data_IF_497921549050
#
_entry.id   IF_497921549050
#
_cell.length_a   1.000
_cell.length_b   1.000
_cell.length_c   1.000
_cell.angle_alpha   90.00
_cell.angle_beta   90.00
_cell.angle_gamma   90.00
#
_symmetry.space_group_name_H-M   'P 1'
#
loop_
_entity.id
_entity.type
_entity.pdbx_description
1 polymer ?
#
# COMPACT_ATOMS: atom_id res chain seq x y z
N UNK A 1 -6.19 -1.43 25.03
CA UNK A 1 -5.13 -0.15 24.63
C UNK A 1 -3.96 -0.90 23.51
N UNK A 2 -3.50 -2.20 23.83
CA UNK A 2 -2.44 -2.71 22.65
C UNK A 2 -2.66 -3.22 21.46
N UNK A 3 -4.15 -3.33 21.16
CA UNK A 3 -4.30 -3.60 20.04
C UNK A 3 -4.45 -2.01 18.61
N UNK A 4 -5.20 -1.43 20.01
CA UNK A 4 -4.59 0.04 19.27
C UNK A 4 -3.53 0.63 18.89
N UNK A 5 -2.27 0.48 19.67
CA UNK A 5 -1.33 0.65 19.64
C UNK A 5 -0.55 -0.37 18.27
N UNK A 6 -0.82 -1.40 18.24
CA UNK A 6 -0.28 -1.96 17.02
C UNK A 6 -0.92 -1.21 16.03
N UNK A 7 -1.98 -1.20 15.66
CA UNK A 7 -2.87 -0.97 14.63
C UNK A 7 -2.29 0.91 14.22
N UNK A 8 -2.06 1.43 14.87
CA UNK A 8 -1.47 2.86 14.78
C UNK A 8 0.03 2.35 14.53
N UNK A 9 0.90 1.49 15.09
CA UNK A 9 2.24 1.04 14.36
C UNK A 9 2.24 0.53 13.09
N UNK A 10 1.43 0.10 12.84
CA UNK A 10 1.39 -0.55 11.07
C UNK A 10 1.42 0.36 10.11
N UNK A 11 0.30 1.57 10.53
CA UNK A 11 -0.22 2.90 9.70
C UNK A 11 1.74 3.95 9.72
N UNK A 12 1.69 3.82 10.18
CA UNK A 12 2.85 4.87 10.62
C UNK A 12 4.08 3.99 10.25
N UNK A 13 4.57 2.76 9.92
CA UNK A 13 5.24 2.16 9.40
C UNK A 13 4.89 2.14 8.36
N UNK A 14 3.83 2.02 7.53
CA UNK A 14 3.42 2.24 6.10
C UNK A 14 3.83 3.13 5.47
N UNK A 15 3.16 4.34 6.17
CA UNK A 15 3.26 5.74 5.77
C UNK A 15 4.60 6.25 5.56
N UNK A 16 5.58 5.84 6.48
CA UNK A 16 7.30 5.89 6.92
C UNK A 16 7.55 5.27 5.51
N UNK A 17 7.54 4.21 5.34
CA UNK A 17 7.63 3.43 3.71
C UNK A 17 7.40 4.08 2.37
N UNK A 18 6.30 4.80 2.47
CA UNK A 18 5.49 5.45 1.78
C UNK A 18 6.15 6.79 1.30
N UNK A 19 6.49 7.48 2.18
CA UNK A 19 7.55 8.78 2.08
C UNK A 19 8.98 8.18 1.66
N UNK A 20 9.64 7.42 2.15
CA UNK A 20 11.04 7.19 1.95
C UNK A 20 10.72 6.58 0.61
N UNK A 21 9.79 6.04 -0.19
CA UNK A 21 9.59 5.69 -1.48
C UNK A 21 9.33 6.78 -2.93
N UNK A 22 8.57 7.73 -2.04
CA UNK A 22 8.51 8.92 -2.85
C UNK A 22 9.54 9.68 -2.79
N UNK A 23 10.25 9.89 -1.67
CA UNK A 23 11.42 10.78 -1.91
C UNK A 23 12.80 9.87 -2.71
N UNK A 24 12.81 8.98 -2.88
CA UNK A 24 14.00 8.15 -3.54
C UNK A 24 12.98 8.12 -4.75
N UNK A 25 11.93 8.21 -5.41
CA UNK A 25 11.64 8.40 -6.80
C UNK A 25 11.36 9.71 -7.05
N UNK A 26 11.75 10.37 -6.59
CA UNK A 26 11.95 11.76 -6.93
C UNK A 26 13.12 12.32 -7.22
N UNK A 27 14.14 11.80 -6.21
CA UNK A 27 15.62 12.09 -6.84
C UNK A 27 16.33 11.51 -8.42
N UNK A 28 15.43 9.99 -8.29
CA UNK A 28 15.66 9.69 -9.37
C UNK A 28 14.97 10.10 -10.80
N UNK A 29 14.17 10.47 -10.71
CA UNK A 29 13.48 11.80 -11.81
C UNK A 29 13.85 12.88 -11.95
N UNK A 30 14.23 13.65 -11.13
CA UNK A 30 15.25 14.98 -10.41
C UNK A 30 16.72 14.43 -11.56
N UNK A 31 17.48 13.41 -11.35
CA UNK A 31 18.68 12.78 -12.06
C UNK A 31 18.13 12.29 -13.85
N UNK A 32 16.97 12.90 -14.44
CA UNK A 32 16.93 12.64 -15.67
C UNK A 32 16.58 11.01 -15.77
N UNK A 33 17.27 10.51 -14.49
CA UNK A 33 17.16 8.47 -15.14
C UNK A 33 15.85 8.04 -16.08
N UNK A 34 14.79 8.52 -15.13
CA UNK A 34 13.58 7.81 -16.03
C UNK A 34 12.81 9.06 -16.91
N UNK A 35 12.38 8.33 -18.42
CA UNK A 35 11.14 9.24 -18.93
C UNK A 35 10.05 9.93 -18.19
N UNK A 36 9.19 10.77 -18.51
CA UNK A 36 8.34 10.96 -18.06
C UNK A 36 7.23 9.87 -18.68
N UNK A 37 7.13 9.78 -20.18
CA UNK A 37 6.33 8.42 -20.13
C UNK A 37 5.70 7.20 -19.40
N UNK A 38 7.28 7.21 -18.37
CA UNK A 38 7.03 5.76 -18.17
C UNK A 38 7.00 5.76 -16.64
N UNK A 39 6.19 7.25 -15.56
CA UNK A 39 6.23 7.69 -14.55
C UNK A 39 4.80 6.84 -14.07
N UNK A 40 3.56 6.57 -15.14
CA UNK A 40 2.43 6.06 -14.32
C UNK A 40 2.67 4.46 -14.13
N UNK A 41 3.16 3.71 -15.31
CA UNK A 41 3.69 2.52 -15.10
C UNK A 41 4.58 1.84 -13.51
N UNK A 42 5.71 2.84 -13.66
CA UNK A 42 6.23 2.56 -12.34
C UNK A 42 5.56 2.77 -11.39
N UNK A 43 5.01 4.51 -11.08
CA UNK A 43 4.22 4.22 -9.81
C UNK A 43 3.41 3.25 -9.86
N UNK A 44 2.60 2.58 -10.57
CA UNK A 44 1.94 1.65 -9.99
C UNK A 44 2.27 0.73 -9.57
N UNK A 45 3.71 -0.06 -9.85
CA UNK A 45 4.41 -1.33 -9.81
C UNK A 45 4.53 -1.00 -7.84
N UNK A 46 5.33 -0.11 -7.71
CA UNK A 46 5.82 0.84 -6.74
C UNK A 46 4.31 0.89 -6.02
N UNK A 47 3.61 1.12 -5.90
CA UNK A 47 2.25 0.76 -5.47
C UNK A 47 1.66 -0.76 -4.64
N UNK A 48 1.69 -1.51 -5.90
CA UNK A 48 1.69 -2.81 -5.69
C UNK A 48 2.78 -3.42 -4.72
N UNK A 49 3.68 -3.00 -5.14
CA UNK A 49 5.02 -3.81 -3.80
C UNK A 49 4.36 -2.99 -2.24
N UNK A 50 4.30 -2.04 -2.04
CA UNK A 50 3.91 -1.36 -0.85
C UNK A 50 2.51 -1.35 0.07
N UNK A 51 1.47 -2.09 -1.16
CA UNK A 51 0.38 -2.53 -1.06
C UNK A 51 0.57 -4.14 -0.09
N UNK A 52 1.60 -4.60 -1.18
CA UNK A 52 1.70 -6.13 -0.81
C UNK A 52 2.41 -6.01 0.77
N UNK A 53 3.14 -5.33 0.94
CA UNK A 53 4.43 -5.16 2.00
C UNK A 53 3.33 -4.36 3.28
N UNK A 54 2.22 -3.68 2.87
CA UNK A 54 1.08 -3.41 4.07
C UNK A 54 0.42 -4.95 4.30
N UNK A 55 -0.13 -5.74 3.47
CA UNK A 55 -0.62 -6.75 3.75
C UNK A 55 0.32 -7.61 4.46
N UNK A 56 1.73 -7.84 4.00
CA UNK A 56 2.36 -8.37 4.92
C UNK A 56 2.63 -8.23 6.43
N UNK A 57 2.78 -7.15 6.62
CA UNK A 57 2.93 -6.09 8.20
C UNK A 57 1.78 -6.71 8.97
N UNK A 58 0.26 -6.50 8.21
CA UNK A 58 -0.63 -6.71 9.17
C UNK A 58 -0.93 -8.45 9.10
N UNK A 59 -0.65 -9.17 8.25
CA UNK A 59 -0.60 -10.56 8.52
C UNK A 59 0.30 -11.09 9.69
N UNK A 60 1.79 -10.63 9.32
CA UNK A 60 2.33 -10.76 10.63
C UNK A 60 2.08 -10.17 11.53
N UNK A 61 1.93 -9.35 12.13
CA UNK A 61 1.38 -8.44 13.34
C UNK A 61 0.14 -9.22 13.64
N UNK A 62 -1.10 -9.50 12.87
CA UNK A 62 -2.39 -9.93 13.54
C UNK A 62 -2.30 -11.30 13.51
N UNK A 63 -1.57 -12.27 12.83
CA UNK A 63 -1.43 -13.97 12.69
C UNK A 63 -3.22 -14.31 12.55
N UNK A 64 -3.98 -13.71 12.42
CA UNK A 64 -5.06 -14.14 12.02
C UNK A 64 -5.90 -13.79 11.14
N UNK A 65 -6.79 -14.24 9.68
CA UNK A 65 -7.43 -13.86 9.23
C UNK A 65 -7.10 -13.16 7.86
N UNK A 66 -6.05 -13.80 7.46
CA UNK A 66 -4.99 -12.51 6.56
C UNK A 66 -5.62 -11.55 5.59
N UNK A 67 -6.86 -12.79 4.57
CA UNK A 67 -6.99 -12.17 3.38
C UNK A 67 -8.17 -10.99 4.06
N UNK A 68 -8.75 -11.14 5.10
CA UNK A 68 -9.98 -9.75 5.92
C UNK A 68 -9.31 -8.79 6.30
N UNK A 69 -8.51 -8.88 6.67
CA UNK A 69 -7.57 -8.44 7.78
C UNK A 69 -6.29 -7.14 6.00
N UNK A 70 -5.71 -8.26 5.87
CA UNK A 70 -4.85 -7.51 4.58
C UNK A 70 -6.09 -6.43 3.63
N UNK A 71 -7.42 -7.07 2.81
CA UNK A 71 -8.47 -6.00 2.54
C UNK A 71 -8.93 -4.86 3.16
N UNK A 72 -9.29 -5.18 4.78
CA UNK A 72 -9.60 -3.89 5.74
C UNK A 72 -8.65 -3.03 5.72
N UNK A 73 -7.14 -3.21 5.82
CA UNK A 73 -6.26 -2.48 5.83
C UNK A 73 -5.56 -1.71 4.51
N UNK A 74 -6.22 -2.76 3.56
CA UNK A 74 -6.05 -2.34 2.20
C UNK A 74 -6.85 -0.89 1.82
N UNK A 75 -8.31 -1.59 2.09
CA UNK A 75 -9.67 -0.78 1.61
C UNK A 75 -9.45 0.85 2.56
N UNK A 76 -8.79 0.38 3.31
CA UNK A 76 -8.94 2.17 4.04
C UNK A 76 -7.81 3.08 3.84
N UNK A 77 -6.53 2.58 3.31
CA UNK A 77 -5.48 3.12 2.42
C UNK A 77 -5.98 3.67 1.05
N UNK A 78 -6.87 2.43 0.02
CA UNK A 78 -7.33 2.95 -0.78
C UNK A 78 -8.31 4.01 -1.16
N UNK A 79 -9.49 3.86 -0.07
CA UNK A 79 -10.44 4.69 0.01
C UNK A 79 -9.35 5.93 0.82
N UNK A 80 -8.39 6.31 0.81
CA UNK A 80 -7.89 7.68 1.40
C UNK A 80 -7.57 8.54 0.24
N UNK A 81 -6.86 7.25 -0.71
CA UNK A 81 -6.06 7.49 -2.00
C UNK A 81 -7.44 8.36 -2.97
N UNK A 82 -8.60 7.34 -3.21
CA UNK A 82 -9.69 7.90 -3.88
C UNK A 82 -10.23 8.76 -3.23
N UNK A 83 -10.37 9.43 -2.06
CA UNK A 83 -10.96 10.92 -1.22
C UNK A 83 -9.78 11.89 -1.95
N UNK A 84 -8.37 11.79 -1.46
CA UNK A 84 -7.63 12.49 -2.26
C UNK A 84 -7.55 12.98 -3.83
N UNK A 85 -7.92 11.50 -4.12
CA UNK A 85 -8.06 11.85 -6.02
C UNK A 85 -9.12 12.94 -6.33
N UNK A 86 -10.16 12.36 -5.80
CA UNK A 86 -11.52 13.09 -5.82
C UNK A 86 -11.67 14.45 -5.36
N UNK A 87 -10.70 14.89 -4.41
CA UNK A 87 -10.27 16.14 -3.55
C UNK A 87 -9.80 16.91 -4.55
N UNK A 88 -8.51 16.43 -5.21
CA UNK A 88 -8.02 17.05 -6.49
C UNK A 88 -8.48 17.33 -7.80
N UNK A 89 -10.12 17.35 -8.04
CA UNK A 89 -10.73 17.34 -9.18
C UNK A 89 -10.42 16.25 -10.47
N UNK A 90 -9.72 15.16 -10.03
CA UNK A 90 -9.40 14.32 -10.77
C UNK A 90 -10.96 13.68 -11.44
N UNK A 91 -11.13 13.16 -12.45
CA UNK A 91 -12.20 12.44 -13.01
C UNK A 91 -12.00 11.52 -12.57
N UNK A 92 -12.82 10.79 -12.18
CA UNK A 92 -13.17 9.58 -11.78
C UNK A 92 -12.83 8.70 -13.17
N UNK A 93 -12.01 7.81 -13.41
CA UNK A 93 -11.82 6.69 -14.23
C UNK A 93 -12.03 5.37 -14.12
N UNK A 94 -12.39 4.66 -15.11
CA UNK A 94 -12.77 3.29 -15.02
C UNK A 94 -10.74 2.74 -14.58
N UNK A 95 -9.71 3.30 -15.34
CA UNK A 95 -8.42 3.07 -15.36
C UNK A 95 -8.51 3.31 -13.54
N UNK A 96 -8.65 3.95 -12.99
CA UNK A 96 -7.95 4.00 -11.43
C UNK A 96 -9.28 3.19 -10.56
N UNK A 97 -9.94 2.90 -10.87
CA UNK A 97 -10.76 1.94 -10.64
C UNK A 97 -10.41 0.65 -10.35
N UNK A 98 -9.51 -0.08 -11.58
CA UNK A 98 -8.90 -1.35 -11.68
C UNK A 98 -7.85 -1.11 -10.90
N UNK A 99 -7.06 0.25 -10.90
CA UNK A 99 -5.92 0.56 -10.10
C UNK A 99 -5.93 -0.03 -8.75
N UNK A 100 -7.33 0.12 -7.76
CA UNK A 100 -7.15 0.24 -6.55
C UNK A 100 -7.94 -1.07 -6.29
N UNK A 101 -8.23 -2.10 -6.94
CA UNK A 101 -8.61 -2.84 -7.40
C UNK A 101 -7.60 -4.18 -6.97
N UNK A 102 -6.42 -3.25 -7.96
CA UNK A 102 -5.17 -4.38 -7.92
C UNK A 102 -4.38 -4.23 -6.61
N UNK A 103 -4.69 -2.73 -6.24
CA UNK A 103 -3.85 -2.15 -4.83
C UNK A 103 -4.14 -3.31 -3.92
N UNK A 104 -5.79 -3.30 -3.40
CA UNK A 104 -6.56 -4.17 -3.13
C UNK A 104 -6.62 -5.53 -2.41
N UNK A 105 -5.69 -6.57 -3.85
CA UNK A 105 -5.95 -7.83 -4.27
C UNK A 105 -4.28 -8.20 -3.42
N UNK A 106 -3.27 -6.73 -3.99
CA UNK A 106 -2.35 -7.11 -3.57
C UNK A 106 -1.51 -7.42 -1.74
N UNK A 107 -2.68 -6.25 -1.43
CA UNK A 107 -2.67 -5.94 0.20
C UNK A 107 -3.46 -7.47 0.86
N UNK A 108 -4.42 -7.64 0.24
CA UNK A 108 -5.03 -8.88 0.74
C UNK A 108 -4.10 -10.51 0.31
N UNK A 109 -3.31 -10.76 -0.61
CA UNK A 109 -2.58 -11.47 -1.04
C UNK A 109 -1.24 -11.41 0.06
N UNK A 110 -1.21 -9.98 0.32
CA UNK A 110 0.26 -9.87 1.23
C UNK A 110 0.07 -10.34 2.94
N UNK A 111 -1.46 -10.14 3.05
CA UNK A 111 -2.22 -10.39 4.06
C UNK A 111 -2.18 -11.89 4.52
N UNK A 112 -2.50 -12.90 3.71
CA UNK A 112 -2.77 -14.44 3.41
C UNK A 112 -1.06 -14.97 3.62
N UNK A 113 0.31 -14.09 3.22
CA UNK A 113 1.64 -14.63 2.97
C UNK A 113 1.91 -14.23 4.72
N UNK A 114 1.49 -13.45 5.00
CA UNK A 114 1.92 -12.42 6.28
C UNK A 114 1.63 -13.23 7.54
N UNK A 115 0.11 -13.96 7.32
CA UNK A 115 -0.10 -15.05 8.61
C UNK A 115 0.62 -16.00 9.25
N UNK A 116 1.48 -16.12 7.97
CA UNK A 116 2.10 -17.75 8.00
C UNK A 116 3.70 -17.26 7.98
N UNK A 117 4.14 -16.22 8.40
CA UNK A 117 5.44 -16.09 8.53
C UNK A 117 5.66 -16.77 10.65
N UNK A 118 6.73 -17.22 10.48
CA UNK A 118 7.08 -17.46 11.87
C UNK A 118 7.42 -16.65 12.82
N UNK A 119 6.87 -16.43 14.20
CA UNK A 119 7.03 -15.43 14.89
C UNK A 119 8.80 -15.64 15.31
N UNK A 120 9.83 -15.34 15.07
CA UNK A 120 11.09 -15.24 15.79
C UNK A 120 11.02 -15.39 17.11
N UNK A 121 11.09 -16.14 17.77
CA UNK A 121 11.61 -16.51 19.48
C UNK A 121 12.51 -15.37 19.85
#
# INVERSE_FOLDING_TARGET
MKILKQNLLIFFIFALLVVLTAVSYTLIIFNKEISMDSINTTVLILSIILFMILGLLVGAVKKRNGLRNGFIYGFIIALFLFLYSFLGNDEFSFHQLIRYLILLLSSSLGGVIGVNIPKKN
#
